data_IF_792995894289
#
_entry.id   IF_792995894289
#
_cell.length_a   1.000
_cell.length_b   1.000
_cell.length_c   1.000
_cell.angle_alpha   90.00
_cell.angle_beta   90.00
_cell.angle_gamma   90.00
#
_symmetry.space_group_name_H-M   'P 1'
#
loop_
_entity.id
_entity.type
_entity.pdbx_description
1 polymer ?
#
# COMPACT_ATOMS: atom_id res chain seq x y z
N UNK A 1 9.08 51.09 -42.22
CA UNK A 1 8.93 50.03 -42.37
C UNK A 1 7.99 49.54 -40.83
N UNK A 2 6.63 49.33 -41.11
CA UNK A 2 6.34 48.99 -39.68
C UNK A 2 5.91 47.65 -39.36
N UNK A 3 6.57 47.26 -37.89
CA UNK A 3 6.58 46.09 -37.13
C UNK A 3 5.18 45.60 -37.04
N UNK A 4 4.21 44.48 -37.78
CA UNK A 4 3.42 44.09 -37.83
C UNK A 4 3.37 43.43 -36.21
N UNK A 5 2.03 44.08 -35.40
CA UNK A 5 1.57 43.31 -33.87
C UNK A 5 0.86 41.83 -34.24
N UNK A 6 1.60 40.71 -33.92
CA UNK A 6 0.69 39.54 -33.61
C UNK A 6 -0.40 39.23 -32.45
N UNK A 7 -1.95 39.35 -32.51
CA UNK A 7 -2.64 39.40 -32.08
C UNK A 7 -3.08 38.14 -31.88
N UNK A 8 -3.33 37.81 -29.80
CA UNK A 8 -3.52 36.37 -29.76
C UNK A 8 -4.34 35.62 -30.85
N UNK A 9 -3.85 34.05 -31.05
CA UNK A 9 -4.27 33.47 -31.97
C UNK A 9 -5.96 32.80 -31.23
N UNK A 10 -7.16 32.66 -31.21
CA UNK A 10 -8.06 32.14 -30.46
C UNK A 10 -7.90 30.64 -30.47
N UNK A 11 -8.45 29.82 -29.43
CA UNK A 11 -8.42 28.53 -29.54
C UNK A 11 -8.81 27.55 -30.10
N UNK A 12 -8.79 26.47 -30.20
CA UNK A 12 -9.83 25.74 -31.17
C UNK A 12 -11.38 25.35 -30.25
N UNK A 13 -12.62 26.19 -30.77
CA UNK A 13 -13.66 25.52 -30.41
C UNK A 13 -13.89 24.26 -30.75
N UNK A 14 -13.71 23.37 -29.74
CA UNK A 14 -13.90 21.88 -29.80
C UNK A 14 -15.95 21.94 -29.04
N UNK A 15 -16.61 21.26 -30.04
CA UNK A 15 -18.02 21.14 -30.35
C UNK A 15 -18.62 19.99 -29.54
N UNK A 16 -17.84 19.91 -28.52
CA UNK A 16 -18.72 18.61 -27.51
C UNK A 16 -19.50 19.26 -26.88
N UNK A 17 -20.74 18.92 -26.93
CA UNK A 17 -21.84 19.13 -26.45
C UNK A 17 -22.01 18.80 -25.06
N UNK A 18 -22.20 20.28 -24.10
CA UNK A 18 -22.17 19.84 -22.39
C UNK A 18 -23.41 18.93 -21.97
N UNK A 19 -24.74 18.34 -22.90
CA UNK A 19 -24.97 17.22 -22.72
C UNK A 19 -24.37 15.53 -22.47
N UNK A 20 -23.21 15.86 -23.65
CA UNK A 20 -22.34 14.50 -23.79
C UNK A 20 -20.97 14.60 -22.27
N UNK A 21 -20.72 15.95 -22.52
CA UNK A 21 -19.59 16.08 -21.31
C UNK A 21 -20.69 15.45 -19.66
N UNK A 22 -21.66 15.92 -19.62
CA UNK A 22 -22.16 15.32 -18.72
C UNK A 22 -23.10 13.94 -18.81
N UNK A 23 -23.40 13.29 -19.83
CA UNK A 23 -23.68 11.71 -19.86
C UNK A 23 -22.45 10.79 -19.19
N UNK A 24 -21.06 11.38 -19.99
CA UNK A 24 -19.69 10.58 -19.78
C UNK A 24 -19.38 10.68 -17.99
N UNK A 25 -19.84 12.16 -17.33
CA UNK A 25 -19.38 12.23 -15.80
C UNK A 25 -20.11 11.70 -15.37
N UNK A 26 -21.86 11.55 -15.61
CA UNK A 26 -22.45 10.79 -14.97
C UNK A 26 -22.20 9.11 -14.59
N UNK A 27 -21.93 8.52 -15.96
CA UNK A 27 -21.72 7.17 -16.18
C UNK A 27 -19.99 7.04 -15.14
N UNK A 28 -19.29 7.50 -15.31
CA UNK A 28 -17.78 7.46 -14.57
C UNK A 28 -18.16 7.62 -13.25
N UNK A 29 -19.32 8.20 -12.75
CA UNK A 29 -19.42 8.52 -11.10
C UNK A 29 -20.10 7.57 -10.59
N UNK A 30 -20.96 6.86 -11.39
CA UNK A 30 -21.68 5.46 -11.34
C UNK A 30 -20.52 3.93 -11.29
N UNK A 31 -19.93 4.32 -12.33
CA UNK A 31 -18.62 3.26 -12.08
C UNK A 31 -17.70 3.55 -11.20
N UNK A 32 -17.17 4.57 -10.97
CA UNK A 32 -16.63 4.70 -9.38
C UNK A 32 -17.09 4.36 -8.15
N UNK A 33 -18.36 4.85 -8.09
CA UNK A 33 -18.97 4.78 -6.66
C UNK A 33 -19.14 3.32 -6.77
N UNK A 34 -19.63 2.30 -7.82
CA UNK A 34 -19.76 0.97 -7.89
C UNK A 34 -18.70 0.39 -7.53
N UNK A 35 -17.38 0.56 -8.17
CA UNK A 35 -16.13 0.08 -7.70
C UNK A 35 -16.08 0.16 -6.10
N UNK A 36 -15.74 1.78 -6.01
CA UNK A 36 -16.17 1.63 -4.46
C UNK A 36 -16.75 1.12 -3.24
N UNK A 37 -17.87 1.08 -3.68
CA UNK A 37 -19.03 0.34 -3.10
C UNK A 37 -18.48 -1.75 -3.39
N UNK A 38 -17.86 -1.71 -4.26
CA UNK A 38 -17.03 -3.43 -3.86
C UNK A 38 -15.90 -3.13 -3.40
N UNK A 39 -15.13 -2.74 -3.13
CA UNK A 39 -13.98 -2.43 -2.80
C UNK A 39 -14.16 -2.37 -1.31
N UNK A 40 -15.32 -1.38 -0.89
CA UNK A 40 -16.18 -1.38 0.77
C UNK A 40 -16.71 -2.64 1.24
N UNK A 41 -17.04 -3.31 0.33
CA UNK A 41 -17.85 -5.01 0.79
C UNK A 41 -16.38 -5.77 0.65
N UNK A 42 -15.37 -5.90 -0.09
CA UNK A 42 -14.28 -6.73 0.35
C UNK A 42 -13.44 -6.43 1.05
N UNK A 43 -13.14 -5.08 1.31
CA UNK A 43 -12.36 -4.77 2.90
C UNK A 43 -13.71 -5.63 3.89
N UNK A 44 -14.83 -5.28 4.24
CA UNK A 44 -15.42 -6.08 5.41
C UNK A 44 -15.42 -7.66 5.60
N UNK A 45 -15.38 -8.03 3.76
CA UNK A 45 -15.48 -9.64 4.31
C UNK A 45 -14.03 -9.90 4.70
N UNK A 46 -12.91 -9.25 4.11
CA UNK A 46 -11.67 -9.60 5.05
C UNK A 46 -11.22 -9.42 6.48
N UNK A 47 -11.76 -8.52 6.62
CA UNK A 47 -11.96 -8.08 8.67
C UNK A 47 -12.45 -8.80 8.93
N UNK A 48 -13.80 -9.47 8.02
CA UNK A 48 -14.37 -10.69 8.69
C UNK A 48 -14.19 -12.03 8.61
N UNK A 49 -13.67 -12.25 7.76
CA UNK A 49 -12.67 -13.12 7.35
C UNK A 49 -11.00 -13.60 8.46
N UNK A 50 -10.35 -12.45 8.40
CA UNK A 50 -9.50 -11.90 9.20
C UNK A 50 -9.87 -12.36 10.85
N UNK A 51 -10.76 -11.95 11.08
CA UNK A 51 -11.85 -12.16 12.27
C UNK A 51 -11.75 -13.30 12.61
N UNK A 52 -12.73 -14.06 11.72
CA UNK A 52 -12.82 -15.22 12.08
C UNK A 52 -11.61 -16.50 12.40
N UNK A 53 -10.40 -15.96 11.73
CA UNK A 53 -9.25 -16.39 11.92
C UNK A 53 -8.24 -16.01 12.88
N UNK A 54 -8.44 -14.87 13.54
CA UNK A 54 -8.16 -14.61 14.83
C UNK A 54 -8.85 -14.60 15.88
N UNK A 55 -10.24 -15.31 15.84
CA UNK A 55 -11.06 -15.62 17.17
C UNK A 55 -11.55 -14.66 18.14
N UNK A 56 -11.96 -13.47 17.37
CA UNK A 56 -11.50 -12.74 18.29
C UNK A 56 -12.86 -11.29 18.37
N UNK A 57 -13.96 -11.55 18.51
CA UNK A 57 -15.03 -11.09 18.47
C UNK A 57 -15.30 -9.74 19.26
N UNK A 58 -14.63 -9.22 20.25
CA UNK A 58 -14.33 -8.20 20.75
C UNK A 58 -13.17 -7.75 21.61
N UNK A 59 -11.94 -7.81 21.51
CA UNK A 59 -10.94 -7.73 22.33
C UNK A 59 -9.59 -6.67 21.63
N UNK A 60 -9.16 -5.82 22.08
CA UNK A 60 -7.78 -5.41 22.04
C UNK A 60 -6.95 -5.99 20.67
N UNK A 61 -6.39 -5.38 19.49
CA UNK A 61 -6.02 -5.75 18.77
C UNK A 61 -4.67 -6.41 19.46
N UNK A 62 -4.18 -7.39 19.62
CA UNK A 62 -2.54 -8.03 20.09
C UNK A 62 -1.96 -7.93 18.81
N UNK A 63 -0.37 -7.62 19.26
CA UNK A 63 0.97 -7.36 18.68
C UNK A 63 0.84 -8.61 17.93
N UNK A 64 0.60 -10.06 17.94
CA UNK A 64 0.84 -11.15 17.00
C UNK A 64 -0.39 -10.93 15.61
N UNK A 65 -1.42 -10.02 15.47
CA UNK A 65 -2.60 -10.11 14.77
C UNK A 65 -2.28 -9.07 13.63
N UNK A 66 -1.10 -7.68 13.92
CA UNK A 66 -1.08 -6.95 13.21
C UNK A 66 -0.24 -7.73 11.48
N UNK A 67 1.10 -8.86 12.07
CA UNK A 67 1.47 -9.24 11.05
C UNK A 67 0.45 -9.87 9.78
N UNK A 68 -0.34 -10.83 10.49
CA UNK A 68 -1.33 -11.37 9.94
C UNK A 68 -2.19 -10.70 9.18
N UNK A 69 -2.71 -9.32 9.49
CA UNK A 69 -3.17 -8.71 9.25
C UNK A 69 -3.01 -8.10 7.97
N UNK A 70 -1.13 -7.52 7.79
CA UNK A 70 -0.57 -6.93 6.74
C UNK A 70 -0.57 -8.22 5.93
N UNK A 71 -0.18 -9.24 6.09
CA UNK A 71 -0.07 -10.30 5.14
C UNK A 71 -1.55 -10.57 4.13
N UNK A 72 -2.24 -10.81 4.59
CA UNK A 72 -3.77 -10.40 3.83
C UNK A 72 -3.94 -9.74 3.12
N UNK A 73 -3.85 -8.40 3.43
CA UNK A 73 -3.86 -7.09 2.97
C UNK A 73 -2.96 -6.72 1.60
N UNK A 74 -2.17 -6.71 2.20
CA UNK A 74 -0.96 -6.89 0.77
C UNK A 74 -1.14 -8.17 -0.66
N UNK A 75 -1.68 -9.45 0.13
CA UNK A 75 -1.94 -10.34 -0.38
C UNK A 75 -3.29 -9.82 -1.57
N UNK A 76 -4.53 -9.81 -0.90
CA UNK A 76 -5.91 -9.07 -1.38
C UNK A 76 -5.64 -7.94 -2.58
N UNK A 77 -4.65 -7.04 -2.11
CA UNK A 77 -4.18 -5.83 -2.85
C UNK A 77 -3.33 -6.07 -4.05
N UNK A 78 -2.51 -7.07 -3.84
CA UNK A 78 -2.13 -7.27 -5.06
C UNK A 78 -2.58 -8.61 -6.36
N UNK A 79 -3.99 -8.93 -5.67
CA UNK A 79 -4.72 -10.39 -6.68
C UNK A 79 -5.75 -8.91 -7.35
N UNK A 80 -6.06 -7.81 -6.89
CA UNK A 80 -7.57 -6.72 -7.14
C UNK A 80 -6.46 -5.46 -8.09
N UNK A 81 -5.08 -5.40 -7.60
CA UNK A 81 -5.27 -4.16 -8.18
C UNK A 81 -3.80 -4.16 -8.97
N UNK A 82 -3.14 -3.88 -9.72
CA UNK A 82 -2.21 -4.49 -11.08
C UNK A 82 -1.21 -3.07 -10.73
N UNK A 83 -0.63 -2.84 -9.91
CA UNK A 83 0.46 -1.69 -9.17
C UNK A 83 1.95 -2.34 -9.28
N UNK A 84 2.92 -1.50 -9.85
CA UNK A 84 4.46 -1.81 -9.13
C UNK A 84 4.85 -1.68 -7.85
N UNK A 85 3.90 -0.90 -7.38
CA UNK A 85 4.40 -0.96 -5.63
C UNK A 85 3.17 -1.02 -4.81
N UNK A 86 3.12 -1.70 -3.99
CA UNK A 86 2.28 -2.16 -2.62
C UNK A 86 2.73 -1.42 -1.16
N UNK A 87 2.50 -0.46 -0.86
CA UNK A 87 2.57 0.33 0.69
C UNK A 87 1.75 0.26 1.72
N UNK A 88 2.40 -0.34 2.55
CA UNK A 88 1.76 -0.46 4.27
C UNK A 88 2.18 1.01 4.92
N UNK A 89 1.14 1.82 5.34
CA UNK A 89 1.19 3.03 5.77
C UNK A 89 0.35 2.93 7.36
N UNK A 90 0.85 3.38 8.35
CA UNK A 90 0.25 3.84 9.95
C UNK A 90 -0.91 4.99 9.58
N UNK A 91 -2.03 4.94 10.18
CA UNK A 91 -2.71 5.98 10.48
C UNK A 91 -2.27 7.70 10.87
N UNK A 92 -0.86 7.49 12.02
CA UNK A 92 -0.09 8.43 12.46
C UNK A 92 0.83 9.34 11.51
N UNK A 93 0.60 8.13 10.14
CA UNK A 93 1.84 8.77 9.85
C UNK A 93 1.75 10.03 8.33
N UNK A 94 2.33 11.07 8.54
CA UNK A 94 2.41 11.81 7.29
C UNK A 94 3.44 11.64 6.20
N UNK A 95 2.23 11.51 5.10
CA UNK A 95 3.40 11.02 3.82
C UNK A 95 3.44 12.42 2.82
N UNK A 96 4.30 13.19 2.59
CA UNK A 96 4.53 13.82 1.28
C UNK A 96 4.89 12.97 -0.31
N UNK A 97 3.13 13.02 -0.68
CA UNK A 97 3.40 12.18 -2.12
C UNK A 97 4.21 12.40 -3.04
N UNK A 98 4.50 13.28 -3.07
CA UNK A 98 4.85 14.02 -4.28
C UNK A 98 6.97 13.30 -4.14
N UNK A 99 7.13 13.88 -2.81
CA UNK A 99 8.46 13.29 -2.81
C UNK A 99 8.61 11.47 -2.74
N UNK A 100 7.52 11.19 -2.19
CA UNK A 100 7.91 9.62 -2.29
C UNK A 100 7.39 8.96 -3.63
N UNK A 101 6.58 9.72 -5.02
CA UNK A 101 6.76 9.41 -6.01
C UNK A 101 7.30 9.11 -6.72
N UNK A 102 8.33 10.15 -6.74
CA UNK A 102 9.53 10.23 -7.19
C UNK A 102 10.66 9.69 -6.93
N UNK A 103 11.12 9.49 -5.29
CA UNK A 103 11.59 8.14 -4.56
C UNK A 103 10.88 6.79 -5.64
N UNK A 104 9.81 6.47 -5.79
CA UNK A 104 8.94 5.16 -6.57
C UNK A 104 9.73 5.14 -7.49
N UNK A 105 9.80 6.24 -8.31
CA UNK A 105 9.79 6.38 -9.81
C UNK A 105 11.07 5.82 -10.39
N UNK A 106 12.45 6.19 -9.60
CA UNK A 106 13.67 6.49 -9.37
C UNK A 106 13.95 4.62 -9.11
N UNK A 107 12.89 3.86 -9.08
CA UNK A 107 13.14 2.41 -8.53
C UNK A 107 12.44 1.44 -9.06
N UNK A 108 11.37 1.72 -10.21
CA UNK A 108 10.77 1.41 -11.12
C UNK A 108 11.63 -0.29 -11.84
N UNK A 109 12.82 0.25 -12.35
CA UNK A 109 14.10 -0.41 -12.89
C UNK A 109 14.41 -1.65 -11.70
N UNK A 110 13.77 -2.01 -10.93
CA UNK A 110 14.28 -2.47 -9.35
C UNK A 110 13.30 -4.02 -9.31
N UNK A 111 13.31 -4.71 -9.91
CA UNK A 111 11.73 -5.81 -9.44
C UNK A 111 11.89 -5.65 -7.89
N UNK A 112 12.70 -6.05 -7.35
CA UNK A 112 12.73 -6.90 -5.89
C UNK A 112 12.92 -6.06 -5.06
N UNK A 113 12.41 -4.33 -5.11
CA UNK A 113 12.41 -3.59 -4.12
C UNK A 113 12.11 -3.67 -2.54
N UNK A 114 12.33 -3.33 -1.78
CA UNK A 114 11.64 -3.20 -0.27
C UNK A 114 12.10 -2.18 0.41
N UNK A 115 11.18 -0.96 0.53
CA UNK A 115 11.35 0.00 1.11
C UNK A 115 10.84 0.53 2.44
N UNK A 116 11.69 1.02 3.01
CA UNK A 116 11.66 2.36 4.03
C UNK A 116 12.40 1.99 4.93
N UNK A 117 12.31 2.52 6.37
CA UNK A 117 13.19 2.96 7.50
C UNK A 117 13.93 1.27 7.68
N UNK A 118 15.20 0.82 7.30
CA UNK A 118 15.37 -0.55 7.53
C UNK A 118 16.03 -0.69 8.80
N UNK A 119 15.64 -1.21 10.17
CA UNK A 119 16.17 -1.51 11.15
C UNK A 119 16.90 -2.88 10.78
N UNK A 120 17.68 -2.92 11.42
CA UNK A 120 18.51 -4.27 12.28
C UNK A 120 19.22 -4.40 13.32
N UNK A 121 19.66 -5.31 14.28
CA UNK A 121 19.93 -5.03 15.14
C UNK A 121 19.51 -6.62 16.30
N UNK A 122 19.99 -6.53 17.62
CA UNK A 122 19.85 -7.27 18.41
C UNK A 122 18.46 -7.78 18.48
N UNK A 123 18.18 -9.17 18.95
CA UNK A 123 17.24 -9.53 19.53
C UNK A 123 16.67 -9.84 21.16
N UNK A 124 16.13 -8.79 21.42
CA UNK A 124 16.16 -9.23 23.02
C UNK A 124 15.16 -10.31 23.65
N UNK A 125 16.05 -11.34 23.80
CA UNK A 125 15.66 -12.48 24.07
C UNK A 125 15.15 -12.32 25.58
N UNK A 126 15.88 -11.68 26.81
CA UNK A 126 15.34 -12.15 27.93
C UNK A 126 14.18 -11.08 27.84
N UNK A 127 13.18 -11.68 28.70
CA UNK A 127 11.88 -11.54 29.47
C UNK A 127 11.95 -10.06 30.18
N UNK A 128 12.87 -10.06 30.87
CA UNK A 128 12.69 -8.82 31.51
C UNK A 128 13.04 -7.58 30.79
N UNK A 129 13.61 -7.11 29.92
CA UNK A 129 13.61 -6.07 28.93
C UNK A 129 12.02 -5.50 27.81
N UNK A 130 12.33 -4.26 28.37
CA UNK A 130 10.53 -4.01 27.70
C UNK A 130 10.40 -4.46 26.45
N UNK A 131 11.51 -5.04 25.61
CA UNK A 131 11.59 -5.39 24.51
C UNK A 131 11.39 -6.58 23.40
N UNK A 132 11.10 -7.59 25.14
CA UNK A 132 11.46 -8.94 25.26
C UNK A 132 10.79 -9.31 23.54
N UNK A 133 10.98 -10.13 22.72
CA UNK A 133 10.38 -10.74 21.82
C UNK A 133 10.30 -12.21 22.11
N UNK A 134 9.10 -12.40 22.26
CA UNK A 134 8.78 -13.89 22.56
C UNK A 134 8.69 -15.39 21.89
N UNK A 135 8.82 -14.42 20.69
CA UNK A 135 9.42 -15.54 19.42
C UNK A 135 10.51 -14.96 18.69
N UNK A 136 12.14 -14.73 19.44
CA UNK A 136 13.01 -14.04 19.38
C UNK A 136 14.13 -15.39 18.27
N UNK A 137 13.62 -16.98 18.90
CA UNK A 137 14.06 -18.21 18.55
C UNK A 137 13.62 -18.58 16.87
N UNK A 138 12.60 -17.48 16.59
CA UNK A 138 12.31 -17.85 14.60
C UNK A 138 13.36 -17.14 13.72
N UNK A 139 14.24 -15.70 14.91
CA UNK A 139 15.29 -15.14 13.72
C UNK A 139 16.60 -15.50 13.51
N UNK A 140 16.87 -16.36 12.40
CA UNK A 140 18.69 -16.34 11.72
C UNK A 140 19.45 -17.12 13.17
N UNK A 141 19.73 -16.23 13.57
CA UNK A 141 20.96 -16.65 14.29
C UNK A 141 20.86 -16.84 15.66
N UNK A 142 19.31 -16.94 16.33
CA UNK A 142 18.57 -16.37 17.30
C UNK A 142 19.06 -15.62 18.36
N UNK A 143 19.83 -14.35 17.64
CA UNK A 143 20.59 -12.97 18.50
C UNK A 143 20.48 -11.63 17.75
N UNK A 144 20.13 -12.01 16.15
CA UNK A 144 19.82 -10.38 15.31
C UNK A 144 18.40 -10.76 14.89
N UNK A 145 17.99 -9.65 14.45
CA UNK A 145 16.72 -9.42 13.52
C UNK A 145 17.73 -9.11 12.25
N UNK A 146 16.84 -10.36 11.31
CA UNK A 146 16.82 -9.55 9.63
C UNK A 146 16.48 -8.24 9.51
N UNK A 147 17.46 -7.88 8.31
CA UNK A 147 17.39 -6.41 7.91
C UNK A 147 15.75 -6.66 7.69
N UNK A 148 15.04 -5.27 8.02
CA UNK A 148 13.31 -5.03 7.51
C UNK A 148 13.04 -4.00 8.01
N UNK A 149 12.00 -3.65 7.42
CA UNK A 149 11.49 -2.21 7.38
C UNK A 149 10.41 -1.78 8.78
N UNK A 150 10.69 -0.73 9.02
CA UNK A 150 9.73 -0.50 10.18
C UNK A 150 8.02 -0.29 10.26
N UNK A 151 7.67 -0.64 11.19
CA UNK A 151 6.33 -1.31 11.40
C UNK A 151 5.84 -0.18 11.01
N UNK A 152 5.98 1.24 10.73
CA UNK A 152 5.09 2.45 10.41
C UNK A 152 5.00 2.72 9.24
N UNK A 153 5.77 2.30 8.11
CA UNK A 153 5.67 2.63 6.80
C UNK A 153 6.97 1.90 5.87
N UNK A 154 6.21 0.80 5.00
CA UNK A 154 6.87 0.04 3.73
C UNK A 154 6.55 0.22 2.27
N UNK A 155 7.36 -0.23 1.51
CA UNK A 155 6.60 -0.22 0.71
C UNK A 155 7.53 -1.65 -0.18
N UNK A 156 6.78 -2.61 -1.19
CA UNK A 156 7.27 -3.72 -1.82
C UNK A 156 6.68 -3.47 -2.99
N UNK A 157 7.81 -4.03 -3.96
CA UNK A 157 7.28 -4.47 -5.59
C UNK A 157 6.70 -5.44 -5.72
N UNK A 158 6.21 -5.20 -6.97
CA UNK A 158 4.99 -6.39 -7.26
C UNK A 158 5.84 -7.83 -7.52
N UNK A 159 6.86 -7.44 -7.90
CA UNK A 159 7.85 -8.83 -7.97
C UNK A 159 8.51 -9.51 -6.37
N UNK A 160 8.40 -8.68 -5.92
CA UNK A 160 8.86 -9.30 -4.24
C UNK A 160 7.26 -9.91 -3.43
N UNK A 161 6.14 -9.45 -3.71
CA UNK A 161 4.75 -9.77 -3.83
C UNK A 161 4.81 -11.09 -4.23
N UNK A 162 4.64 -11.55 -5.17
CA UNK A 162 5.01 -12.67 -5.86
C UNK A 162 5.18 -13.82 -4.98
N UNK A 163 6.61 -13.27 -4.97
CA UNK A 163 7.42 -14.43 -3.98
C UNK A 163 7.13 -14.73 -2.28
N UNK A 164 6.18 -13.45 -2.00
CA UNK A 164 5.74 -14.00 -0.98
C UNK A 164 4.46 -14.86 -1.17
N UNK A 165 3.79 -14.95 -2.07
CA UNK A 165 2.35 -15.58 -2.85
C UNK A 165 3.62 -17.22 -2.66
N UNK A 166 4.37 -17.30 -3.43
CA UNK A 166 4.76 -18.84 -3.57
C UNK A 166 5.79 -19.46 -2.62
N UNK A 167 5.47 -18.88 -1.56
CA UNK A 167 6.46 -19.22 0.28
C UNK A 167 5.12 -19.74 1.29
N UNK A 168 4.07 -19.93 0.63
CA UNK A 168 2.88 -21.08 1.66
C UNK A 168 3.05 -22.37 0.89
N UNK A 169 2.95 -23.34 2.02
CA UNK A 169 3.09 -24.68 1.62
C UNK A 169 1.74 -25.57 1.71
#
# INVERSE_FOLDING_TARGET
MQIRGSGPRPLPNSRISAVMLAMFASMASFYVAGRLWQDAQSRVYLIKELDRRTGQDNHVEASEEQPKKTKLFLAHAAEAWDAEFYAKINDDVYVNIDALGTMLAAHLDKPRAYIGCMKSGEVFSDKSQKWFEPEWWKFGDGKSYFRHASGEMFVVSRALERCLWYLEP
#
